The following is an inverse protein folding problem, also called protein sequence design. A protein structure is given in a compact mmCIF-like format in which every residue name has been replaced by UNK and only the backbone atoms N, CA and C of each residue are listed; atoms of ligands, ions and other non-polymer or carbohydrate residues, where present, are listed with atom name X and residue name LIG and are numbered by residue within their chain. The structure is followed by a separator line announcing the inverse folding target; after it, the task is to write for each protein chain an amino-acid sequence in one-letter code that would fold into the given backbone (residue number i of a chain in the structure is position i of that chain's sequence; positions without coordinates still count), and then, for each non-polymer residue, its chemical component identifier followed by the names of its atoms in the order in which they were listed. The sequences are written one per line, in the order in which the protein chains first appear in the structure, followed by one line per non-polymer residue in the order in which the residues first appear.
data_IF_309442526003
#
_entry.id   IF_309442526003
#
_cell.length_a   1.000
_cell.length_b   1.000
_cell.length_c   1.000
_cell.angle_alpha   90.00
_cell.angle_beta   90.00
_cell.angle_gamma   90.00
#
_symmetry.space_group_name_H-M   'P 1'
#
loop_
_entity.id
_entity.type
_entity.pdbx_description
1 polymer ?
#
# COMPACT_ATOMS: atom_id res chain seq x y z
N UNK A 1 -9.83 15.04 -7.80
CA UNK A 1 -11.12 13.96 -8.05
C UNK A 1 -12.22 14.90 -9.14
N UNK A 2 -13.14 14.30 -10.13
CA UNK A 2 -13.99 15.22 -11.10
C UNK A 2 -15.20 15.33 -10.24
N UNK A 3 -15.38 16.98 -11.05
CA UNK A 3 -16.67 18.11 -10.38
C UNK A 3 -17.52 18.31 -11.52
N UNK A 4 -17.36 17.45 -12.42
CA UNK A 4 -18.53 18.03 -13.46
C UNK A 4 -19.86 17.35 -13.43
N UNK A 5 -20.47 17.44 -14.42
CA UNK A 5 -21.75 17.21 -14.97
C UNK A 5 -22.32 16.33 -14.60
N UNK A 6 -21.57 14.81 -15.04
CA UNK A 6 -21.66 13.97 -14.65
C UNK A 6 -22.33 13.63 -13.38
N UNK A 7 -22.85 13.72 -12.60
CA UNK A 7 -23.25 13.35 -10.96
C UNK A 7 -22.49 11.97 -10.63
N UNK A 8 -23.01 10.71 -11.39
CA UNK A 8 -22.49 9.47 -11.00
C UNK A 8 -20.79 9.17 -10.90
N UNK A 9 -20.47 10.34 -11.62
CA UNK A 9 -19.13 10.27 -11.42
C UNK A 9 -18.50 10.96 -10.51
N UNK A 10 -19.07 11.90 -9.40
CA UNK A 10 -18.40 12.60 -8.80
C UNK A 10 -17.46 12.26 -7.53
N UNK A 11 -16.47 12.70 -7.72
CA UNK A 11 -15.11 12.56 -7.11
C UNK A 11 -14.35 11.79 -7.96
N UNK A 12 -14.24 11.07 -9.26
CA UNK A 12 -13.57 10.52 -10.29
C UNK A 12 -13.65 8.75 -10.33
N UNK A 13 -12.91 8.27 -10.92
CA UNK A 13 -12.61 7.03 -10.97
C UNK A 13 -11.97 6.49 -9.47
N UNK A 14 -11.12 7.57 -8.64
CA UNK A 14 -10.97 6.93 -7.24
C UNK A 14 -11.59 6.99 -6.04
N UNK A 15 -12.69 8.23 -6.28
CA UNK A 15 -14.06 7.56 -5.71
C UNK A 15 -15.05 6.63 -5.72
N UNK A 16 -14.98 6.46 -6.58
CA UNK A 16 -16.16 5.97 -7.45
C UNK A 16 -15.72 4.49 -7.41
N UNK A 17 -14.85 4.20 -8.09
CA UNK A 17 -14.32 2.87 -8.06
C UNK A 17 -13.25 2.29 -7.01
N UNK A 18 -12.31 3.57 -6.46
CA UNK A 18 -11.26 2.84 -5.93
C UNK A 18 -12.04 3.38 -4.13
N UNK A 19 -13.03 3.96 -4.34
CA UNK A 19 -13.12 4.33 -2.64
C UNK A 19 -12.52 5.92 -2.10
N UNK A 20 -11.15 5.77 -2.28
CA UNK A 20 -10.97 7.21 -2.67
C UNK A 20 -9.79 7.18 -3.56
N UNK A 21 -9.12 8.62 -3.65
CA UNK A 21 -7.81 8.96 -4.19
C UNK A 21 -6.67 9.40 -3.12
N UNK A 22 -5.63 9.47 -3.33
CA UNK A 22 -4.67 10.05 -2.09
C UNK A 22 -5.33 11.48 -1.91
N UNK A 23 -5.13 12.02 -1.15
CA UNK A 23 -5.08 13.66 -0.83
C UNK A 23 -4.07 13.97 -0.21
N UNK A 24 -3.09 14.15 0.06
CA UNK A 24 -2.21 14.31 0.82
C UNK A 24 -1.24 13.56 1.63
N UNK A 25 0.01 14.08 2.38
CA UNK A 25 0.80 13.33 2.95
C UNK A 25 -0.06 13.71 4.43
N UNK A 26 -0.32 12.76 5.19
CA UNK A 26 -0.86 12.47 6.56
C UNK A 26 0.30 12.61 7.58
N UNK A 27 1.46 11.66 7.24
CA UNK A 27 2.06 11.39 8.00
C UNK A 27 3.64 12.52 7.26
N UNK A 28 4.39 12.05 8.34
CA UNK A 28 5.67 13.24 8.27
C UNK A 28 6.71 13.11 7.02
N UNK A 29 6.67 13.24 5.46
CA UNK A 29 7.29 12.89 4.71
C UNK A 29 8.53 12.55 5.04
N UNK A 30 9.01 11.28 4.43
CA UNK A 30 10.51 11.28 4.80
C UNK A 30 10.92 11.14 6.19
N UNK A 31 9.90 11.11 7.10
CA UNK A 31 10.82 11.54 8.67
C UNK A 31 9.53 10.19 9.82
N UNK A 32 8.41 10.15 9.43
CA UNK A 32 7.52 9.56 9.36
C UNK A 32 7.10 8.14 9.21
N UNK A 33 7.10 6.92 9.21
CA UNK A 33 6.55 5.93 8.67
C UNK A 33 5.68 5.14 8.84
N UNK A 34 5.03 4.20 7.86
CA UNK A 34 3.52 3.83 8.14
C UNK A 34 3.85 2.14 8.79
N UNK A 35 3.22 2.01 10.10
CA UNK A 35 2.82 0.44 10.69
C UNK A 35 1.55 0.50 10.45
N UNK A 36 1.21 -0.78 9.59
CA UNK A 36 -0.29 -1.49 9.55
C UNK A 36 -0.78 -2.23 10.42
N UNK A 37 -1.74 -1.62 11.08
CA UNK A 37 -3.05 -2.23 12.06
C UNK A 37 -3.63 -2.49 11.70
N UNK A 38 -4.33 -4.30 11.58
CA UNK A 38 -5.49 -4.83 11.87
C UNK A 38 -7.06 -3.53 11.86
N UNK A 39 -7.60 -3.70 11.03
CA UNK A 39 -8.75 -2.64 11.21
C UNK A 39 -9.51 -3.20 11.75
N UNK A 40 -10.58 -2.71 13.18
CA UNK A 40 -11.57 -3.50 13.08
C UNK A 40 -12.44 -4.01 12.50
N UNK A 41 -12.93 -5.40 12.82
CA UNK A 41 -13.94 -6.10 12.05
C UNK A 41 -13.31 -6.58 10.42
N UNK A 42 -12.23 -6.67 10.25
CA UNK A 42 -11.36 -7.27 9.27
C UNK A 42 -10.73 -8.61 9.62
N UNK A 43 -10.61 -8.76 10.87
CA UNK A 43 -9.73 -9.88 11.78
C UNK A 43 -10.01 -10.97 10.87
N UNK A 44 -10.99 -11.45 10.43
CA UNK A 44 -11.28 -12.91 9.22
C UNK A 44 -11.33 -12.62 8.27
N UNK A 45 -11.49 -11.17 7.43
CA UNK A 45 -11.26 -10.82 6.17
C UNK A 45 -10.11 -11.88 5.70
N UNK A 46 -10.30 -12.77 4.62
CA UNK A 46 -9.61 -13.31 3.42
C UNK A 46 -8.30 -12.66 3.69
N UNK A 47 -8.25 -11.63 3.10
CA UNK A 47 -7.30 -10.74 2.80
C UNK A 47 -5.73 -10.43 4.19
N UNK A 48 -6.31 -10.34 4.66
CA UNK A 48 -5.42 -10.65 6.48
C UNK A 48 -4.85 -11.88 7.10
N UNK A 49 -5.49 -13.04 6.23
CA UNK A 49 -4.50 -14.57 6.49
C UNK A 49 -2.97 -14.31 6.28
N UNK A 50 -2.75 -14.55 7.68
CA UNK A 50 -1.10 -14.32 7.51
C UNK A 50 0.04 -13.37 7.33
N UNK A 51 -0.97 -12.29 7.88
CA UNK A 51 -0.74 -10.93 8.49
C UNK A 51 -1.07 -10.77 10.20
N UNK A 52 0.03 -10.00 10.83
CA UNK A 52 -0.33 -9.47 11.44
C UNK A 52 -0.28 -8.28 12.12
N UNK A 53 -0.65 -7.56 13.33
CA UNK A 53 -0.39 -6.17 13.23
C UNK A 53 1.25 -5.98 13.61
N UNK A 54 1.49 -5.16 12.68
CA UNK A 54 2.87 -4.78 12.94
C UNK A 54 4.02 -5.37 11.76
N UNK A 55 3.03 -6.32 10.96
CA UNK A 55 3.69 -7.10 9.96
C UNK A 55 4.06 -6.35 8.47
N UNK A 56 2.77 -5.45 8.77
CA UNK A 56 2.83 -4.69 7.05
C UNK A 56 3.57 -3.17 7.52
N UNK A 57 4.08 -2.71 6.76
CA UNK A 57 5.31 -1.65 7.05
C UNK A 57 5.81 -0.90 5.76
N UNK A 58 6.27 0.17 5.84
CA UNK A 58 6.95 1.17 4.46
C UNK A 58 7.26 2.39 5.82
N UNK A 59 8.45 2.78 4.83
CA UNK A 59 9.00 4.10 5.23
C UNK A 59 8.60 5.25 4.45
N UNK A 60 7.49 4.83 3.79
CA UNK A 60 6.65 6.09 3.08
C UNK A 60 5.66 6.49 4.05
N UNK A 61 5.88 7.40 4.57
CA UNK A 61 4.13 7.96 5.37
C UNK A 61 3.22 7.45 5.41
N UNK A 62 1.92 7.46 6.13
CA UNK A 62 0.79 7.41 5.98
C UNK A 62 0.21 8.58 4.92
N UNK A 63 -0.52 8.20 3.83
CA UNK A 63 -1.36 8.73 2.98
C UNK A 63 -2.57 9.07 3.32
N UNK A 64 -3.26 10.23 3.78
CA UNK A 64 -4.68 10.81 3.50
C UNK A 64 -5.61 10.71 2.49
N UNK A 65 -6.63 9.96 2.76
CA UNK A 65 -7.76 9.72 2.23
C UNK A 65 -8.91 10.35 2.89
N UNK A 66 -10.25 10.86 2.39
CA UNK A 66 -11.32 11.25 3.06
C UNK A 66 -12.03 9.98 4.04
N UNK A 67 -12.16 10.32 5.42
CA UNK A 67 -13.04 9.46 6.00
C UNK A 67 -14.31 10.16 6.56
N UNK A 68 -15.64 9.25 6.27
CA UNK A 68 -15.83 7.84 6.24
C UNK A 68 -15.23 7.77 4.78
N UNK A 69 -14.46 6.51 4.34
CA UNK A 69 -14.70 5.65 3.12
C UNK A 69 -16.38 5.62 2.68
N UNK A 70 -16.17 6.25 1.55
CA UNK A 70 -17.51 5.71 0.84
C UNK A 70 -18.73 4.62 1.20
N UNK A 71 -19.63 4.24 1.24
CA UNK A 71 -20.47 3.10 0.83
C UNK A 71 -20.05 2.21 0.33
N UNK A 72 -20.17 0.95 0.96
CA UNK A 72 -19.48 -0.04 0.26
C UNK A 72 -17.91 -0.40 0.00
N UNK A 73 -17.30 0.51 1.07
CA UNK A 73 -16.12 0.11 1.46
C UNK A 73 -15.56 -0.58 2.91
N UNK A 74 -14.68 -1.35 3.00
CA UNK A 74 -14.31 -1.80 4.06
C UNK A 74 -13.15 -1.40 4.39
N UNK A 75 -12.62 -0.90 5.38
CA UNK A 75 -11.26 -0.81 6.10
C UNK A 75 -10.37 -2.08 6.13
N UNK A 76 -9.07 -2.40 5.36
CA UNK A 76 -8.82 -3.61 5.81
C UNK A 76 -7.77 -3.44 6.71
N UNK A 77 -7.01 -2.79 6.26
CA UNK A 77 -5.23 -2.48 7.34
C UNK A 77 -5.45 -0.75 7.53
N UNK A 78 -5.22 0.07 8.70
CA UNK A 78 -4.76 1.14 8.98
C UNK A 78 -3.80 1.18 9.28
N UNK A 79 -3.15 2.60 8.61
CA UNK A 79 -2.07 3.17 8.89
C UNK A 79 -1.81 3.72 10.22
N UNK A 80 -0.90 3.04 11.26
CA UNK A 80 -0.38 3.55 12.32
C UNK A 80 0.60 4.86 12.07
N UNK A 81 1.07 5.90 11.96
CA UNK A 81 1.79 6.95 11.89
C UNK A 81 2.81 6.86 12.83
N UNK A 82 3.73 5.96 12.43
CA UNK A 82 4.97 6.10 13.77
C UNK A 82 6.48 6.89 13.32
N UNK A 83 6.85 7.31 14.55
CA UNK A 83 8.30 7.94 14.84
C UNK A 83 9.47 7.24 13.97
N UNK A 84 10.11 7.68 13.38
CA UNK A 84 12.10 7.05 13.22
C UNK A 84 12.61 6.97 14.94
N UNK A 85 13.01 5.78 15.04
CA UNK A 85 14.05 6.30 15.72
C UNK A 85 15.50 5.97 15.61
N UNK A 86 15.52 7.27 15.97
CA UNK A 86 17.43 7.64 15.74
C UNK A 86 17.74 8.48 14.50
N UNK A 87 18.81 8.95 14.12
CA UNK A 87 18.80 9.97 13.26
C UNK A 87 18.52 9.82 11.44
N UNK A 88 18.21 10.77 11.15
CA UNK A 88 18.27 10.17 9.76
C UNK A 88 19.24 9.77 8.78
N UNK A 89 19.39 9.36 7.94
CA UNK A 89 20.29 8.12 7.21
C UNK A 89 19.86 8.61 5.44
N UNK A 90 21.29 7.97 4.50
CA UNK A 90 21.20 8.30 3.31
C UNK A 90 20.69 6.77 2.71
N UNK A 91 19.79 5.86 3.94
CA UNK A 91 19.26 4.31 3.16
C UNK A 91 18.75 4.34 2.50
N UNK A 92 18.07 3.42 1.81
CA UNK A 92 16.90 3.91 1.19
C UNK A 92 15.18 4.19 1.88
N UNK A 93 15.29 4.19 3.52
CA UNK A 93 14.58 4.44 4.36
C UNK A 93 14.61 5.49 5.47
N UNK A 94 15.43 6.28 4.98
CA UNK A 94 15.64 7.65 5.59
C UNK A 94 16.19 7.22 7.41
N UNK A 95 16.31 6.17 7.45
CA UNK A 95 16.96 5.78 8.94
C UNK A 95 16.24 5.11 9.47
N UNK A 96 14.30 5.05 9.08
CA UNK A 96 13.48 4.14 9.37
C UNK A 96 13.37 2.79 9.11
N UNK A 97 12.81 1.93 10.38
CA UNK A 97 12.83 0.94 10.57
C UNK A 97 11.67 0.00 11.09
N UNK A 98 11.49 -0.91 10.49
CA UNK A 98 9.93 -1.53 10.83
C UNK A 98 10.22 -2.06 12.15
N UNK A 99 11.46 -1.82 13.04
CA UNK A 99 11.12 -2.31 14.31
C UNK A 99 10.61 -0.88 15.11
N UNK A 100 10.70 0.71 14.40
CA UNK A 100 9.87 1.64 15.01
C UNK A 100 8.63 1.62 15.21
N UNK A 101 8.50 1.10 16.48
CA UNK A 101 7.22 1.18 17.40
C UNK A 101 6.79 1.96 17.77
N UNK A 102 6.90 3.59 18.22
CA UNK A 102 6.57 4.32 19.03
C UNK A 102 5.51 5.32 17.98
N UNK A 103 4.47 5.06 17.89
CA UNK A 103 3.65 5.98 17.26
C UNK A 103 3.63 7.62 18.04
N UNK A 104 3.64 8.51 16.45
CA UNK A 104 3.11 9.61 17.16
C UNK A 104 1.82 10.31 17.50
N UNK A 105 1.98 10.92 18.79
CA UNK A 105 1.04 11.42 19.20
C UNK A 105 0.13 12.02 18.58
N UNK A 106 -1.17 12.88 19.06
CA UNK A 106 -2.08 13.53 18.96
C UNK A 106 -2.80 13.11 17.30
N UNK A 107 -3.14 14.10 16.62
CA UNK A 107 -4.26 13.55 15.94
C UNK A 107 -4.31 12.48 14.42
N UNK A 108 -2.80 12.85 14.28
CA UNK A 108 -2.34 11.52 13.03
C UNK A 108 -2.47 10.12 13.62
N UNK A 109 -2.93 9.97 14.65
CA UNK A 109 -3.43 8.09 14.81
C UNK A 109 -4.86 8.23 15.42
N UNK A 110 -5.36 9.65 15.63
CA UNK A 110 -6.85 9.53 16.13
C UNK A 110 -7.85 10.26 15.29
N UNK A 111 -8.69 9.68 14.35
CA UNK A 111 -8.43 8.33 14.06
C UNK A 111 -7.53 7.80 13.30
N UNK A 112 -6.76 6.49 13.28
CA UNK A 112 -6.24 6.06 12.10
C UNK A 112 -6.43 6.15 10.67
N UNK A 113 -5.87 6.46 9.66
CA UNK A 113 -6.24 6.31 8.09
C UNK A 113 -6.37 5.34 7.89
N UNK A 114 -7.02 4.27 6.52
CA UNK A 114 -6.86 3.38 5.94
C UNK A 114 -5.69 3.77 5.21
N UNK A 115 -4.98 1.88 4.75
CA UNK A 115 -3.69 2.36 3.81
C UNK A 115 -4.21 0.99 3.31
N UNK A 116 -4.86 -0.08 3.52
CA UNK A 116 -5.42 -1.28 2.27
C UNK A 116 -7.21 -1.23 2.58
N UNK A 117 -7.53 -0.93 1.58
CA UNK A 117 -9.41 -1.35 1.95
C UNK A 117 -9.97 -1.92 0.76
N UNK A 118 -11.44 -2.55 0.93
CA UNK A 118 -11.58 -3.01 -0.16
C UNK A 118 -13.07 -2.34 -0.47
N UNK A 119 -13.69 -2.40 -2.18
CA UNK A 119 -14.52 -1.27 -2.58
C UNK A 119 -15.10 -2.10 -3.50
N UNK A 120 -17.04 -2.41 -3.40
CA UNK A 120 -17.41 -2.22 -4.22
C UNK A 120 -17.97 -1.61 -4.59
N UNK A 121 -18.36 -1.79 -6.11
CA UNK A 121 -18.87 -0.70 -6.98
C UNK A 121 -19.91 -0.89 -8.17
N UNK A 122 -20.32 0.02 -8.71
CA UNK A 122 -21.12 0.00 -9.56
C UNK A 122 -20.89 1.13 -10.63
N UNK A 123 -20.38 0.63 -11.74
CA UNK A 123 -20.55 1.74 -12.73
C UNK A 123 -21.69 1.94 -13.42
N UNK A 124 -21.97 3.02 -14.07
CA UNK A 124 -22.69 3.84 -14.86
C UNK A 124 -23.05 2.69 -15.83
N UNK A 125 -23.97 2.26 -16.28
CA UNK A 125 -24.22 0.95 -17.47
C UNK A 125 -23.11 -0.13 -17.84
N UNK A 126 -22.27 -0.23 -16.26
CA UNK A 126 -21.31 -1.37 -16.70
C UNK A 126 -21.83 -2.53 -15.54
N UNK A 127 -20.58 -3.76 -15.18
CA UNK A 127 -20.99 -4.75 -14.85
C UNK A 127 -20.09 -4.27 -13.20
N UNK A 128 -21.02 -4.68 -12.02
CA UNK A 128 -20.99 -5.07 -10.30
C UNK A 128 -18.99 -5.29 -10.49
N UNK A 129 -18.54 -4.72 -9.99
CA UNK A 129 -17.15 -5.05 -9.41
C UNK A 129 -16.54 -5.02 -8.16
N UNK A 130 -15.63 -5.18 -7.47
CA UNK A 130 -14.91 -4.88 -6.52
C UNK A 130 -12.97 -4.54 -6.59
N UNK A 131 -12.79 -3.72 -5.99
CA UNK A 131 -11.47 -3.49 -5.50
C UNK A 131 -11.23 -3.64 -4.23
N UNK A 132 -9.66 -3.95 -4.67
CA UNK A 132 -8.55 -4.17 -3.03
C UNK A 132 -8.01 -2.61 -3.32
N UNK A 133 -7.52 -1.74 -2.83
CA UNK A 133 -7.07 -0.70 -2.79
C UNK A 133 -5.86 -0.19 -1.42
N UNK A 134 -5.16 0.27 -2.20
CA UNK A 134 -3.90 0.65 -1.23
C UNK A 134 -3.40 2.02 -1.55
N UNK A 135 -2.96 2.93 -0.41
CA UNK A 135 -1.90 4.15 -0.67
C UNK A 135 -0.80 3.68 -0.58
N UNK A 136 -0.23 2.39 -0.61
CA UNK A 136 1.53 1.79 -0.12
C UNK A 136 1.86 1.21 -1.24
N UNK A 137 3.15 1.01 -1.83
CA UNK A 137 3.62 0.31 -2.77
C UNK A 137 4.86 1.17 -3.90
N UNK A 138 5.03 2.04 -2.67
CA UNK A 138 7.04 2.10 -3.47
C UNK A 138 7.25 1.47 -3.30
N UNK A 139 8.67 0.90 -3.57
CA UNK A 139 9.61 -0.15 -3.96
C UNK A 139 10.07 -0.35 -2.71
N UNK A 140 10.60 0.67 -1.92
CA UNK A 140 10.87 0.67 -0.63
C UNK A 140 9.62 -0.19 0.42
N UNK A 141 8.32 -0.47 0.19
CA UNK A 141 7.64 -0.62 1.20
C UNK A 141 7.64 -2.12 0.79
N UNK A 142 8.01 -2.73 -0.27
CA UNK A 142 7.87 -3.92 -0.78
C UNK A 142 9.02 -4.59 0.01
N UNK A 143 10.06 -4.33 0.84
CA UNK A 143 11.03 -4.67 1.56
C UNK A 143 10.25 -5.78 2.57
N UNK A 144 9.47 -5.19 3.37
CA UNK A 144 8.75 -5.70 4.14
C UNK A 144 7.65 -6.67 3.76
N UNK A 145 7.77 -8.17 4.52
CA UNK A 145 7.13 -9.03 3.85
C UNK A 145 5.40 -9.35 4.39
N UNK A 146 5.08 -8.95 5.29
CA UNK A 146 3.52 -8.23 5.40
C UNK A 146 2.95 -7.76 4.29
N UNK A 147 3.59 -6.56 3.90
CA UNK A 147 3.12 -5.45 2.74
C UNK A 147 3.01 -6.36 1.98
N UNK A 148 4.37 -6.76 1.26
CA UNK A 148 4.09 -8.12 -0.02
C UNK A 148 3.03 -8.98 0.23
N UNK A 149 2.73 -9.79 1.27
CA UNK A 149 1.86 -10.73 1.62
C UNK A 149 0.40 -10.15 1.91
N UNK A 150 0.05 -9.03 2.21
CA UNK A 150 -1.46 -8.83 2.15
C UNK A 150 -1.88 -7.96 0.19
N UNK A 151 -0.74 -7.25 -0.16
CA UNK A 151 -0.58 -7.23 -1.85
C UNK A 151 -0.92 -8.43 -2.42
N UNK A 152 -0.02 -9.60 -2.21
CA UNK A 152 -0.52 -10.77 -3.04
C UNK A 152 -2.04 -11.64 -2.27
N UNK A 153 -2.04 -11.44 -1.15
CA UNK A 153 -3.70 -12.37 -0.94
C UNK A 153 -4.70 -10.79 -1.11
N UNK A 154 -4.85 -9.77 -1.42
CA UNK A 154 -5.58 -9.20 -2.29
C UNK A 154 -5.38 -9.21 -3.69
N UNK A 155 -4.88 -9.51 -4.29
CA UNK A 155 -5.01 -10.44 -5.51
C UNK A 155 -5.56 -11.57 -6.03
N UNK A 156 -5.02 -12.74 -4.91
CA UNK A 156 -6.17 -13.43 -5.11
C UNK A 156 -7.57 -13.26 -4.62
N UNK A 157 -7.80 -12.79 -3.51
CA UNK A 157 -9.08 -12.46 -3.52
C UNK A 157 -9.43 -11.67 -4.81
N UNK A 158 -9.28 -10.54 -5.26
CA UNK A 158 -9.85 -10.21 -6.61
C UNK A 158 -9.99 -11.18 -8.03
N UNK A 159 -8.99 -12.02 -7.50
CA UNK A 159 -9.40 -13.23 -8.46
C UNK A 159 -9.93 -14.23 -8.39
N UNK A 160 -10.58 -14.24 -6.97
CA UNK A 160 -11.38 -15.79 -6.27
C UNK A 160 -10.83 -16.81 -6.74
N UNK A 161 -9.48 -16.54 -5.73
CA UNK A 161 -8.40 -17.67 -5.75
C UNK A 161 -8.33 -18.05 -4.47
N UNK A 162 -8.18 -18.97 -3.95
CA UNK A 162 -7.88 -19.08 -2.29
C UNK A 162 -6.84 -19.01 -1.70
N UNK A 163 -6.87 -18.11 -0.72
CA UNK A 163 -5.80 -17.62 0.22
C UNK A 163 -5.29 -19.41 1.38
N UNK A 164 -4.23 -19.01 1.24
CA UNK A 164 -3.70 -19.96 2.41
C UNK A 164 -3.59 -19.06 3.53
N UNK A 165 -4.54 -20.29 4.60
CA UNK A 165 -4.78 -19.61 6.26
C UNK A 165 -3.64 -19.35 6.70
N UNK A 166 -2.21 -19.87 6.31
CA UNK A 166 -1.27 -19.05 6.92
C UNK A 166 -0.56 -17.65 5.76
N UNK A 167 -1.29 -17.48 4.56
CA UNK A 167 -1.21 -16.54 3.26
C UNK A 167 -0.35 -17.36 2.82
N UNK A 168 -0.42 -15.96 1.71
CA UNK A 168 0.53 -16.30 0.47
C UNK A 168 1.92 -16.06 0.59
N UNK A 169 2.62 -17.10 -0.17
CA UNK A 169 4.20 -17.39 -0.65
C UNK A 169 4.35 -15.85 -0.78
N UNK A 170 5.90 -15.29 -0.57
CA UNK A 170 5.74 -13.51 -1.07
C UNK A 170 7.63 -13.75 -0.70
N UNK A 171 8.10 -14.58 -1.09
CA UNK A 171 9.35 -14.86 -0.91
C UNK A 171 10.12 -13.82 -2.13
N UNK A 172 11.21 -13.14 -1.74
CA UNK A 172 11.42 -12.57 -3.03
C UNK A 172 12.37 -13.28 -3.99
N UNK A 173 12.01 -12.88 -5.75
CA UNK A 173 13.00 -13.58 -6.79
C UNK A 173 13.92 -13.02 -7.34
N UNK A 174 15.05 -13.68 -6.31
CA UNK A 174 16.58 -12.45 -6.31
C UNK A 174 16.92 -11.45 -5.44
N UNK A 175 17.67 -10.53 -5.81
CA UNK A 175 18.37 -9.40 -5.08
C UNK A 175 16.95 -8.21 -5.66
N UNK A 176 16.36 -7.84 -4.22
CA UNK A 176 15.59 -6.68 -4.52
C UNK A 176 16.23 -5.40 -3.15
N UNK A 177 16.84 -4.62 -4.07
CA UNK A 177 16.99 -3.53 -3.31
C UNK A 177 16.93 -2.23 -3.72
N UNK A 178 16.06 -1.75 -2.98
CA UNK A 178 15.07 -0.62 -3.57
C UNK A 178 15.94 0.91 -3.46
N UNK A 179 16.13 1.78 -3.98
CA UNK A 179 16.78 2.68 -3.67
C UNK A 179 15.95 3.82 -3.30
N UNK A 180 16.06 4.95 -1.97
CA UNK A 180 14.97 5.99 -1.99
C UNK A 180 13.95 6.99 -3.15
N UNK A 181 12.56 7.36 -2.59
CA UNK A 181 12.25 7.65 -3.38
C UNK A 181 12.27 9.07 -3.39
N UNK A 182 12.65 9.32 -4.84
CA UNK A 182 12.89 10.59 -5.39
C UNK A 182 11.98 11.39 -6.67
N UNK A 183 12.27 12.78 -6.92
CA UNK A 183 11.57 12.89 -8.15
C UNK A 183 13.12 12.50 -9.12
N UNK A 184 12.98 12.08 -10.74
CA UNK A 184 14.27 12.15 -11.38
C UNK A 184 14.02 12.90 -12.64
N UNK A 185 14.76 13.47 -13.18
CA UNK A 185 15.06 14.66 -14.41
C UNK A 185 13.82 13.67 -15.58
N UNK A 186 13.79 14.60 -16.29
CA UNK A 186 12.47 13.84 -18.06
C UNK A 186 13.48 12.98 -18.39
N UNK A 187 15.41 12.96 -18.74
CA UNK A 187 16.02 12.29 -19.24
C UNK A 187 16.36 10.93 -18.44
N UNK A 188 16.49 10.90 -17.07
CA UNK A 188 16.69 9.67 -16.41
C UNK A 188 16.36 8.63 -16.64
N UNK A 189 15.14 8.25 -17.56
CA UNK A 189 14.27 6.90 -17.79
C UNK A 189 15.09 6.42 -18.94
N UNK A 190 14.57 7.64 -19.71
CA UNK A 190 14.98 7.55 -21.75
C UNK A 190 16.95 6.85 -22.01
N UNK A 191 17.59 7.65 -20.85
CA UNK A 191 18.90 7.42 -20.40
C UNK A 191 19.44 6.01 -20.16
N UNK A 192 18.59 5.40 -19.53
CA UNK A 192 18.45 4.63 -18.48
C UNK A 192 18.51 3.27 -19.53
N UNK A 193 17.89 3.62 -20.72
CA UNK A 193 16.93 2.56 -21.96
C UNK A 193 17.10 1.33 -21.06
N UNK A 194 16.30 1.28 -20.19
CA UNK A 194 16.00 -0.45 -19.23
C UNK A 194 14.58 -1.18 -20.66
N UNK A 195 14.42 -2.50 -20.78
CA UNK A 195 14.19 -3.00 -21.47
C UNK A 195 13.42 -4.55 -20.75
N UNK A 196 12.33 -4.91 -20.50
CA UNK A 196 11.82 -5.54 -19.71
C UNK A 196 12.53 -7.09 -20.02
N UNK A 197 13.44 -7.53 -20.85
CA UNK A 197 14.70 -8.04 -21.11
C UNK A 197 16.12 -7.70 -20.37
N UNK A 198 15.85 -6.81 -19.70
CA UNK A 198 17.20 -6.13 -18.59
C UNK A 198 17.14 -7.12 -17.19
N UNK A 199 15.90 -7.20 -17.17
CA UNK A 199 15.37 -7.84 -16.03
C UNK A 199 14.83 -9.19 -16.24
N UNK A 200 15.60 -9.92 -16.77
CA UNK A 200 15.36 -11.03 -16.51
C UNK A 200 16.10 -12.01 -16.01
N UNK A 201 15.28 -12.75 -15.28
CA UNK A 201 16.33 -13.72 -14.12
C UNK A 201 17.34 -14.45 -14.86
N UNK A 202 18.34 -14.66 -14.67
CA UNK A 202 19.20 -15.77 -15.01
C UNK A 202 18.96 -16.83 -14.58
N UNK A 203 18.60 -18.00 -15.18
CA UNK A 203 18.35 -19.16 -14.81
C UNK A 203 19.48 -19.95 -14.22
N UNK A 204 18.89 -20.43 -13.10
CA UNK A 204 19.89 -21.35 -12.11
C UNK A 204 19.76 -22.68 -12.99
N UNK A 205 21.04 -22.90 -13.29
CA UNK A 205 21.23 -24.74 -13.91
C UNK A 205 21.03 -25.40 -12.40
N UNK A 206 19.90 -26.06 -12.17
CA UNK A 206 20.09 -27.19 -11.75
C UNK A 206 21.18 -28.08 -11.51
N UNK A 207 21.69 -28.12 -10.70
CA UNK A 207 22.75 -29.05 -10.04
C UNK A 207 22.39 -30.37 -9.56
#
# INVERSE_FOLDING_TARGET
GYGGPKKEWQGGFGKVVLGDFWKNHHGGHKSESTVGIIAPGAEKHPTTRGVKNGDVWGPTDVYGVRLPLPEGSQHIILGQVTKRNGPRTDDPFFGMKPTDSEAVEGRKNNPMIPVFWTKDYQVPGGKKGRTFATTMGSSTDLVAEGTRRILINGAYWLLDLEIPNTGTKVKLVGKFNPEQYSFRSKEYWPDQNKKPADFRLKRKKKD
#
